data_IF_305367061269
#
_entry.id   IF_305367061269
#
_cell.length_a   1.000
_cell.length_b   1.000
_cell.length_c   1.000
_cell.angle_alpha   90.00
_cell.angle_beta   90.00
_cell.angle_gamma   90.00
#
_symmetry.space_group_name_H-M   'P 1'
#
loop_
_entity.id
_entity.type
_entity.pdbx_description
1 polymer ?
#
# COMPACT_ATOMS: atom_id res chain seq x y z
N UNK A 1 7.32 6.56 3.27
CA UNK A 1 6.87 7.58 1.96
C UNK A 1 6.23 8.57 2.76
N UNK A 2 5.99 8.54 4.06
CA UNK A 2 6.01 9.94 3.85
C UNK A 2 6.40 11.32 3.73
N UNK A 3 7.80 11.26 4.42
CA UNK A 3 9.21 12.29 3.75
C UNK A 3 9.28 12.21 2.68
N UNK A 4 9.06 10.68 1.71
CA UNK A 4 9.13 11.74 0.26
C UNK A 4 8.10 12.00 -0.40
N UNK A 5 7.21 12.36 0.25
CA UNK A 5 5.39 13.13 0.29
C UNK A 5 5.23 14.26 1.07
N UNK A 6 6.99 14.88 1.28
CA UNK A 6 6.60 15.88 2.20
C UNK A 6 5.74 16.46 3.20
N UNK A 7 5.14 14.89 3.91
CA UNK A 7 3.81 14.76 5.11
C UNK A 7 4.43 14.68 5.95
N UNK A 8 3.55 15.49 6.94
CA UNK A 8 3.48 15.45 8.22
C UNK A 8 3.11 13.85 8.98
N UNK A 9 3.85 13.21 10.21
CA UNK A 9 3.64 12.11 10.70
C UNK A 9 1.99 11.99 10.88
N UNK A 10 1.46 12.43 11.16
CA UNK A 10 -0.05 12.40 11.49
C UNK A 10 -1.09 11.78 9.87
N UNK A 11 -0.70 11.82 8.60
CA UNK A 11 -1.41 11.57 7.40
C UNK A 11 -0.83 10.09 7.23
N UNK A 12 -0.31 9.22 7.97
CA UNK A 12 0.26 7.57 7.63
C UNK A 12 -0.70 6.72 7.20
N UNK A 13 -2.06 7.27 7.57
CA UNK A 13 -3.12 6.35 7.00
C UNK A 13 -3.69 6.86 6.19
N UNK A 14 -3.95 6.38 4.68
CA UNK A 14 -5.14 7.01 3.84
C UNK A 14 -6.23 7.56 4.38
N UNK A 15 -7.19 7.18 5.03
CA UNK A 15 -8.10 7.63 5.86
C UNK A 15 -8.04 8.88 6.70
N UNK A 16 -6.60 9.66 6.87
CA UNK A 16 -6.43 10.32 7.40
C UNK A 16 -5.52 11.48 6.21
N UNK A 17 -5.62 11.33 5.12
CA UNK A 17 -5.46 11.89 3.96
C UNK A 17 -4.04 11.68 3.61
N UNK A 18 -3.42 10.64 3.90
CA UNK A 18 -1.81 9.85 3.59
C UNK A 18 -2.13 9.24 2.23
N UNK A 19 -0.94 9.22 1.64
CA UNK A 19 -0.73 8.83 0.46
C UNK A 19 -1.47 7.22 -0.02
N UNK A 20 -2.69 7.23 -0.93
CA UNK A 20 -2.82 5.62 -0.81
C UNK A 20 -1.86 4.76 -2.03
N UNK A 21 -2.35 4.07 -2.60
CA UNK A 21 -1.37 3.11 -3.16
C UNK A 21 -1.40 3.74 -4.36
N UNK A 22 -2.23 4.31 -5.19
CA UNK A 22 -2.08 4.91 -6.62
C UNK A 22 -0.98 5.58 -6.32
N UNK A 23 -0.53 6.65 -5.50
CA UNK A 23 0.17 7.58 -5.60
C UNK A 23 1.65 7.08 -4.58
N UNK A 24 1.63 6.43 -4.05
CA UNK A 24 2.63 5.34 -3.86
C UNK A 24 3.30 4.50 -4.86
N UNK A 25 2.67 4.21 -5.77
CA UNK A 25 2.94 2.92 -7.03
C UNK A 25 3.76 4.30 -8.15
N UNK A 26 2.85 5.49 -8.64
CA UNK A 26 3.22 6.67 -9.09
C UNK A 26 4.49 7.34 -8.26
N UNK A 27 4.97 7.54 -7.61
CA UNK A 27 6.49 7.88 -6.90
C UNK A 27 7.78 6.67 -7.04
N UNK A 28 7.01 5.69 -6.56
CA UNK A 28 8.14 4.80 -6.94
C UNK A 28 8.12 4.22 -8.56
N UNK A 29 7.17 3.93 -9.47
CA UNK A 29 7.93 4.31 -10.69
C UNK A 29 8.48 5.65 -11.01
N UNK A 30 8.16 6.99 -10.68
CA UNK A 30 8.92 8.17 -10.98
C UNK A 30 10.29 8.28 -10.24
N UNK A 31 10.57 7.86 -8.76
CA UNK A 31 11.95 7.35 -8.21
C UNK A 31 12.99 6.38 -8.36
N UNK A 32 11.99 5.24 -8.72
CA UNK A 32 12.89 4.38 -8.70
C UNK A 32 12.72 3.04 -10.47
N UNK A 33 11.26 2.54 -10.21
CA UNK A 33 11.25 2.12 -11.54
C UNK A 33 10.17 1.16 -11.41
N UNK A 34 9.90 0.10 -12.52
CA UNK A 34 8.69 -0.64 -12.18
C UNK A 34 8.81 -1.46 -11.06
N UNK A 35 9.80 -1.81 -10.94
CA UNK A 35 10.61 -3.20 -10.46
C UNK A 35 9.92 -2.92 -8.66
N UNK A 36 10.50 -1.52 -8.26
CA UNK A 36 9.73 -1.41 -6.96
C UNK A 36 8.30 -1.26 -6.94
N UNK A 37 8.01 -1.22 -8.03
CA UNK A 37 6.00 -0.83 -7.94
C UNK A 37 5.51 -2.65 -8.12
N UNK A 38 6.59 -3.44 -8.56
CA UNK A 38 6.35 -4.90 -8.38
C UNK A 38 6.05 -5.17 -6.84
N UNK A 39 7.29 -4.62 -6.45
CA UNK A 39 7.39 -4.93 -5.19
C UNK A 39 6.80 -4.83 -4.25
N UNK A 40 6.35 -3.58 -3.87
CA UNK A 40 4.96 -2.72 -3.57
C UNK A 40 3.70 -3.21 -3.77
N UNK A 41 3.39 -3.75 -5.16
CA UNK A 41 2.15 -4.57 -4.96
C UNK A 41 2.26 -5.91 -4.32
N UNK A 42 3.35 -6.58 -4.38
CA UNK A 42 3.51 -7.76 -3.51
C UNK A 42 3.58 -7.68 -1.87
N UNK A 43 3.87 -6.50 -1.51
CA UNK A 43 3.94 -6.10 -0.07
C UNK A 43 1.97 -5.54 0.42
N UNK A 44 1.76 -4.81 -0.21
CA UNK A 44 0.20 -4.47 -0.18
C UNK A 44 -0.71 -6.29 -0.38
N UNK A 45 -0.14 -7.14 -1.33
CA UNK A 45 -0.94 -7.99 -1.23
C UNK A 45 -0.54 -9.07 0.11
N UNK A 46 0.49 -8.64 0.09
CA UNK A 46 1.59 -9.28 1.37
C UNK A 46 0.40 -9.05 2.96
N UNK A 47 0.84 -7.73 2.87
CA UNK A 47 -0.40 -7.38 4.35
C UNK A 47 -1.80 -7.82 4.64
N UNK A 48 -2.03 -7.83 3.14
CA UNK A 48 -3.58 -8.54 3.08
C UNK A 48 -3.54 -9.67 3.78
N UNK A 49 -2.63 -10.95 2.61
CA UNK A 49 -2.77 -11.79 2.65
C UNK A 49 -2.90 -12.65 4.72
N UNK A 50 -1.18 -11.85 5.02
CA UNK A 50 -1.04 -12.14 6.39
C UNK A 50 -2.20 -11.19 7.91
N UNK A 51 -3.08 -10.81 6.86
CA UNK A 51 -4.11 -10.23 7.69
C UNK A 51 -3.37 -9.10 8.59
N UNK A 52 -2.49 -8.16 7.96
CA UNK A 52 -1.80 -7.24 8.63
C UNK A 52 -2.10 -5.56 8.65
N UNK A 53 -2.80 -5.47 10.13
CA UNK A 53 -3.73 -4.04 9.66
C UNK A 53 -2.88 -2.89 9.35
N UNK A 54 -1.45 -2.59 9.54
CA UNK A 54 -1.00 -1.58 9.93
C UNK A 54 -0.32 -0.89 9.06
N UNK A 55 -0.45 -1.82 7.58
CA UNK A 55 0.35 -1.42 6.26
C UNK A 55 0.50 -0.41 5.97
N UNK A 56 0.59 1.31 6.77
CA UNK A 56 0.48 2.59 6.21
C UNK A 56 1.81 3.06 5.57
N UNK A 57 1.69 4.01 5.05
CA UNK A 57 2.81 4.65 4.02
C UNK A 57 4.21 5.15 5.07
N UNK A 58 4.14 4.88 6.26
CA UNK A 58 5.26 5.00 6.95
C UNK A 58 6.33 3.38 7.18
N UNK A 59 5.20 2.85 6.62
CA UNK A 59 6.13 1.03 6.85
C UNK A 59 6.81 0.77 5.07
N UNK A 60 6.69 1.80 4.06
CA UNK A 60 7.36 1.65 2.98
C UNK A 60 8.59 2.81 3.05
N UNK A 61 9.77 2.25 2.89
CA UNK A 61 10.64 3.14 2.76
C UNK A 61 11.80 3.20 1.20
N UNK A 62 12.23 4.44 0.85
CA UNK A 62 13.15 4.30 0.31
C UNK A 62 14.43 4.49 0.75
N UNK A 63 15.76 3.98 0.15
CA UNK A 63 16.91 3.87 0.52
C UNK A 63 17.68 4.46 -0.69
N UNK A 64 18.74 5.48 0.00
CA UNK A 64 19.07 6.74 -0.91
C UNK A 64 20.82 5.67 -0.82
N UNK A 65 21.17 5.16 -2.07
CA UNK A 65 22.20 4.42 -2.29
C UNK A 65 22.98 4.80 -3.30
N UNK A 66 23.78 5.54 -2.77
CA UNK A 66 24.95 6.22 -3.74
C UNK A 66 23.83 7.72 -4.49
N UNK A 67 24.90 7.38 -5.72
CA UNK A 67 23.95 8.53 -6.91
C UNK A 67 22.05 8.08 -6.84
N UNK A 68 21.72 6.55 -6.87
CA UNK A 68 20.47 5.97 -6.95
C UNK A 68 19.77 5.82 -5.80
N UNK A 69 18.38 5.57 -5.78
CA UNK A 69 17.40 5.14 -4.83
C UNK A 69 17.04 3.91 -4.76
N UNK A 70 16.68 3.39 -3.78
CA UNK A 70 15.98 2.17 -3.76
C UNK A 70 14.82 1.88 -3.19
N UNK A 71 13.83 0.51 -3.58
CA UNK A 71 12.88 0.86 -2.53
C UNK A 71 13.56 -0.63 -1.22
N UNK A 72 13.29 -0.45 -0.18
CA UNK A 72 13.61 -0.67 0.83
C UNK A 72 12.90 -2.42 0.81
N UNK A 73 13.25 -3.65 1.83
CA UNK A 73 12.86 -4.67 1.63
C UNK A 73 11.73 -4.24 2.25
N UNK A 74 10.47 -4.85 2.93
CA UNK A 74 9.35 -5.00 3.40
C UNK A 74 9.94 -4.93 5.30
N UNK A 75 9.21 -4.39 6.24
CA UNK A 75 9.46 -4.85 7.54
C UNK A 75 7.76 -4.37 8.10
N UNK A 76 8.06 -4.16 9.47
CA UNK A 76 7.06 -3.69 10.17
C UNK A 76 5.33 -4.64 9.98
N UNK A 77 5.46 -5.79 9.40
CA UNK A 77 4.53 -6.64 9.34
C UNK A 77 4.40 -7.55 10.11
N UNK A 78 2.56 -7.16 10.86
CA UNK A 78 2.18 -8.44 12.02
C UNK A 78 1.47 -8.81 12.09
N UNK A 79 0.72 -9.78 11.76
CA UNK A 79 -0.68 -10.60 11.61
C UNK A 79 -1.61 -9.76 12.79
N UNK A 80 -3.09 -9.54 12.18
CA UNK A 80 -3.77 -9.19 13.22
C UNK A 80 -4.96 -9.99 13.39
N UNK A 81 -4.61 -11.48 12.42
CA UNK A 81 -5.60 -12.11 12.64
C UNK A 81 -5.36 -13.56 14.01
N UNK A 82 -5.62 -12.66 15.02
CA UNK A 82 -5.79 -13.21 16.79
C UNK A 82 -6.48 -13.04 16.84
N UNK A 83 -7.78 -13.76 17.07
CA UNK A 83 -8.83 -13.85 18.01
C UNK A 83 -9.05 -14.09 19.41
N UNK A 84 -9.88 -12.99 19.97
CA UNK A 84 -9.36 -13.17 21.46
C UNK A 84 -10.43 -14.41 21.82
N UNK A 85 -10.45 -14.41 22.72
CA UNK A 85 -11.31 -15.66 24.15
C UNK A 85 -13.06 -16.34 23.74
N UNK A 86 -13.01 -15.08 22.84
CA UNK A 86 -14.40 -15.72 22.36
C UNK A 86 -14.08 -15.73 21.12
N UNK A 87 -13.35 -15.81 19.86
CA UNK A 87 -13.47 -16.04 18.95
C UNK A 87 -13.44 -14.88 18.12
N UNK A 88 -13.39 -13.95 18.68
CA UNK A 88 -13.35 -12.22 17.93
C UNK A 88 -12.16 -11.68 17.16
N UNK A 89 -12.39 -11.57 15.60
CA UNK A 89 -10.87 -10.53 15.63
C UNK A 89 -10.94 -9.29 16.03
N UNK A 90 -10.00 -8.42 16.22
CA UNK A 90 -9.72 -7.39 16.86
C UNK A 90 -9.63 -6.46 15.87
N UNK A 91 -9.04 -6.93 14.80
CA UNK A 91 -8.50 -6.25 13.43
C UNK A 91 -9.46 -6.75 12.37
N UNK A 92 -10.42 -6.33 11.45
CA UNK A 92 -11.40 -6.48 10.63
C UNK A 92 -10.63 -5.81 9.09
N UNK A 93 -9.69 -5.01 8.88
CA UNK A 93 -9.37 -4.78 7.75
C UNK A 93 -7.74 -4.16 7.72
N UNK A 94 -7.58 -4.17 6.54
CA UNK A 94 -5.64 -3.46 6.34
C UNK A 94 -5.99 -2.16 6.36
N UNK A 95 -4.98 -1.12 6.40
CA UNK A 95 -4.41 0.30 6.45
C UNK A 95 -5.05 0.87 4.83
N UNK A 96 -4.10 -0.18 3.68
CA UNK A 96 -4.12 0.41 2.24
C UNK A 96 -5.31 -0.22 1.47
N UNK A 97 -6.33 0.61 0.89
CA UNK A 97 -7.52 0.15 0.08
C UNK A 97 -7.01 -1.42 -1.31
N UNK A 98 -7.32 -2.06 -1.20
CA UNK A 98 -7.36 -2.46 -2.82
C UNK A 98 -8.65 -2.33 -3.27
N UNK A 99 -8.39 -1.99 -4.35
CA UNK A 99 -9.40 -1.57 -5.64
C UNK A 99 -10.91 -1.10 -4.84
N UNK A 100 -10.84 0.27 -3.32
CA UNK A 100 -11.19 0.41 -2.74
C UNK A 100 -12.07 -0.54 -1.70
N UNK A 101 -11.76 -1.26 -1.39
CA UNK A 101 -12.07 -2.57 -0.35
C UNK A 101 -10.64 -2.43 1.02
N UNK A 102 -11.39 -2.79 2.07
CA UNK A 102 -9.95 -2.61 3.14
C UNK A 102 -10.48 -4.33 3.82
N UNK A 103 -11.97 -4.67 3.94
CA UNK A 103 -12.13 -5.64 4.95
C UNK A 103 -11.70 -6.68 4.76
N UNK A 104 -10.99 -7.50 5.36
CA UNK A 104 -10.89 -8.89 5.16
C UNK A 104 -11.72 -9.95 4.92
N UNK A 105 -11.29 -10.71 3.87
CA UNK A 105 -12.60 -11.66 3.14
C UNK A 105 -13.76 -11.10 2.32
N UNK A 106 -13.63 -9.63 2.14
CA UNK A 106 -14.19 -8.79 1.61
C UNK A 106 -13.97 -8.11 -0.11
N UNK A 107 -12.12 -8.50 -0.18
CA UNK A 107 -11.69 -8.17 -1.48
C UNK A 107 -12.15 -9.31 -2.55
N UNK A 108 -12.85 -9.05 -3.13
CA UNK A 108 -13.18 -9.69 -4.59
C UNK A 108 -12.43 -9.03 -5.71
N UNK A 109 -12.62 -10.35 -6.67
CA UNK A 109 -11.99 -10.11 -7.92
C UNK A 109 -12.11 -8.73 -8.85
N UNK A 110 -13.00 -7.87 -8.54
CA UNK A 110 -13.22 -6.92 -9.03
C UNK A 110 -12.56 -5.58 -8.38
N UNK A 111 -12.43 -5.77 -7.33
CA UNK A 111 -11.08 -4.83 -6.20
C UNK A 111 -9.86 -5.49 -6.31
N UNK A 112 -9.41 -6.56 -7.14
CA UNK A 112 -7.83 -6.95 -7.78
C UNK A 112 -7.58 -5.97 -9.18
N UNK A 113 -8.70 -6.07 -9.79
CA UNK A 113 -8.34 -6.31 -11.14
C UNK A 113 -8.50 -4.44 -11.15
N UNK A 114 -9.15 -3.52 -10.26
CA UNK A 114 -8.82 -2.16 -9.86
C UNK A 114 -7.62 -1.84 -9.06
N UNK A 115 -7.38 -2.76 -8.22
CA UNK A 115 -6.27 -2.53 -7.89
C UNK A 115 -4.80 -3.04 -8.75
N UNK A 116 -4.85 -3.84 -9.93
CA UNK A 116 -3.89 -3.87 -10.39
C UNK A 116 -3.90 -2.60 -11.48
N UNK A 117 -4.76 -2.22 -11.86
CA UNK A 117 -5.36 -0.81 -13.33
C UNK A 117 -4.61 0.01 -12.17
N UNK A 118 -4.61 0.60 -10.94
CA UNK A 118 -3.60 1.68 -10.80
C UNK A 118 -1.86 1.61 -10.75
N UNK A 119 -1.87 0.19 -10.17
CA UNK A 119 -0.43 -0.29 -10.21
C UNK A 119 0.08 -0.03 -11.25
N UNK A 120 -0.93 -0.06 -12.60
CA UNK A 120 -0.36 -1.14 -13.91
C UNK A 120 0.56 0.94 -14.33
N UNK A 121 1.28 0.59 -15.56
CA UNK A 121 2.15 1.76 -16.34
C UNK A 121 1.11 2.62 -16.99
N UNK A 122 -0.21 1.75 -17.89
CA UNK A 122 -1.03 2.47 -18.94
C UNK A 122 -1.97 3.49 -17.78
N UNK A 123 -1.87 3.45 -16.37
CA UNK A 123 -2.80 4.30 -15.73
C UNK A 123 -2.47 5.79 -15.67
N UNK A 124 -1.43 5.98 -15.90
CA UNK A 124 -0.86 7.64 -16.35
C UNK A 124 -1.71 8.28 -17.37
N UNK A 125 -2.42 7.48 -17.86
CA UNK A 125 -3.43 8.02 -19.21
C UNK A 125 -4.26 8.13 -19.10
N UNK A 126 -5.38 7.86 -17.94
CA UNK A 126 -6.76 7.60 -17.89
C UNK A 126 -7.21 8.94 -17.07
N UNK A 127 -6.57 9.87 -16.28
CA UNK A 127 -6.80 10.86 -15.23
C UNK A 127 -7.09 12.52 -15.78
N UNK A 128 -6.86 12.58 -17.28
CA UNK A 128 -6.70 14.25 -17.73
C UNK A 128 -8.22 14.32 -18.41
N UNK A 129 -9.10 14.12 -17.94
CA UNK A 129 -10.76 14.26 -18.62
C UNK A 129 -12.10 14.05 -17.60
N UNK A 130 -11.69 15.01 -16.76
CA UNK A 130 -13.07 15.83 -16.36
C UNK A 130 -12.83 17.02 -15.41
#
# INVERSE_FOLDING_TARGET
MLQTFALMPRRKYEADGGPGVARIAQRLRSAVGEEAVDRFVEAVVTNYLLGAPDGHAKNYSLLLAGPGVRFAPLYDVSTGLIPDTAGRLRYRSVAQSIGGEKRFGEVEAKHWVAFADVCSPTSCCRTSGR
#
